data_IF_187981545033
#
_entry.id   IF_187981545033
#
_cell.length_a   1.000
_cell.length_b   1.000
_cell.length_c   1.000
_cell.angle_alpha   90.00
_cell.angle_beta   90.00
_cell.angle_gamma   90.00
#
_symmetry.space_group_name_H-M   'P 1'
#
loop_
_entity.id
_entity.type
_entity.pdbx_description
1 polymer ?
#
# COMPACT_ATOMS: atom_id res chain seq x y z
N UNK A 1 -6.73 18.07 3.05
CA UNK A 1 -6.47 16.71 3.18
C UNK A 1 -6.34 16.28 4.56
N UNK A 2 -6.02 14.87 4.63
CA UNK A 2 -6.32 14.16 5.96
C UNK A 2 -5.46 14.39 6.69
N UNK A 3 -5.70 14.33 7.82
CA UNK A 3 -5.05 14.50 9.19
C UNK A 3 -4.26 13.17 9.70
N UNK A 4 -4.73 12.20 8.77
CA UNK A 4 -4.17 10.36 9.08
C UNK A 4 -2.70 10.32 8.16
N UNK A 5 -2.42 11.41 7.93
CA UNK A 5 -0.82 10.91 7.21
C UNK A 5 0.58 11.39 8.29
N UNK A 6 1.33 10.24 8.44
CA UNK A 6 2.66 10.17 9.59
C UNK A 6 3.84 10.07 8.06
N UNK A 7 4.85 11.32 8.32
CA UNK A 7 5.68 11.91 7.35
C UNK A 7 6.83 11.05 8.10
N UNK A 8 7.73 9.96 7.85
CA UNK A 8 8.94 9.79 8.08
C UNK A 8 9.71 9.68 7.15
N UNK A 9 9.85 10.43 6.00
CA UNK A 9 10.99 10.80 5.31
C UNK A 9 11.79 11.41 5.80
N UNK A 10 13.23 11.53 5.38
CA UNK A 10 14.50 11.98 5.97
C UNK A 10 14.68 11.31 7.47
N UNK A 11 13.79 10.64 8.72
CA UNK A 11 14.22 9.67 9.64
C UNK A 11 14.76 8.03 8.77
N UNK A 12 16.58 8.41 8.82
CA UNK A 12 17.25 7.48 8.74
C UNK A 12 16.92 6.44 9.40
N UNK A 13 16.13 5.02 8.93
CA UNK A 13 16.60 3.82 9.75
C UNK A 13 17.45 3.27 10.56
N UNK A 14 17.20 3.94 11.70
CA UNK A 14 18.30 3.72 12.92
C UNK A 14 18.02 2.04 12.58
N UNK A 15 18.83 1.34 12.29
CA UNK A 15 19.26 0.00 12.15
C UNK A 15 18.92 -0.54 14.01
N UNK A 16 18.17 -1.44 14.73
CA UNK A 16 18.30 -1.29 15.96
C UNK A 16 19.85 -2.43 15.82
N UNK A 17 20.73 -1.47 16.89
CA UNK A 17 21.89 -2.56 16.55
C UNK A 17 21.29 -3.54 18.11
N UNK A 18 21.02 -4.98 16.96
CA UNK A 18 20.30 -5.74 18.34
C UNK A 18 21.67 -5.97 18.76
N UNK A 19 21.40 -6.11 19.95
CA UNK A 19 22.10 -6.77 21.06
C UNK A 19 22.64 -8.03 21.00
N UNK A 20 22.50 -8.84 19.75
CA UNK A 20 22.59 -9.66 19.91
C UNK A 20 24.52 -10.32 19.36
N UNK A 21 25.09 -11.48 19.88
CA UNK A 21 26.30 -12.00 19.66
C UNK A 21 26.85 -11.71 18.83
N UNK A 22 26.38 -11.61 17.53
CA UNK A 22 27.16 -11.21 16.28
C UNK A 22 27.35 -9.92 16.23
N UNK A 23 26.81 -8.92 16.66
CA UNK A 23 26.89 -7.34 17.37
C UNK A 23 28.11 -7.03 18.22
N UNK A 24 28.19 -7.99 19.38
CA UNK A 24 29.52 -7.90 20.30
C UNK A 24 30.79 -8.53 19.72
N UNK A 25 30.74 -9.38 18.90
CA UNK A 25 31.72 -10.09 17.56
C UNK A 25 32.15 -8.65 16.96
N UNK A 26 31.43 -7.95 15.91
CA UNK A 26 32.00 -6.83 15.09
C UNK A 26 32.42 -5.83 16.05
N UNK A 27 32.12 -5.23 17.29
CA UNK A 27 32.15 -4.54 17.88
C UNK A 27 33.31 -4.69 18.38
N UNK A 28 33.85 -6.15 18.91
CA UNK A 28 35.66 -6.29 19.39
C UNK A 28 36.41 -6.80 18.39
N UNK A 29 35.89 -6.63 17.17
CA UNK A 29 37.14 -7.43 15.87
C UNK A 29 36.80 -5.57 15.22
N UNK A 30 36.24 -4.44 15.41
CA UNK A 30 36.91 -3.07 15.31
C UNK A 30 37.70 -2.66 16.08
N UNK A 31 37.52 -2.60 17.71
CA UNK A 31 38.35 -2.32 18.58
C UNK A 31 39.78 -2.97 18.19
N UNK A 32 39.96 -4.21 18.13
CA UNK A 32 41.25 -4.95 17.83
C UNK A 32 42.01 -4.75 16.45
N UNK A 33 41.42 -3.87 16.19
CA UNK A 33 41.84 -3.85 14.30
C UNK A 33 42.48 -2.00 14.58
N UNK A 34 41.36 -0.99 14.95
CA UNK A 34 41.80 0.05 15.28
C UNK A 34 42.21 0.66 16.36
N UNK A 35 42.27 -0.44 17.60
CA UNK A 35 42.62 0.43 18.96
C UNK A 35 41.84 1.25 19.27
N UNK A 36 40.76 1.64 18.80
CA UNK A 36 39.24 2.46 19.40
C UNK A 36 39.02 2.17 19.85
N UNK A 37 37.74 2.81 21.29
CA UNK A 37 36.90 2.47 21.92
C UNK A 37 35.88 2.41 21.12
N UNK A 38 35.20 1.20 20.54
CA UNK A 38 34.01 1.51 19.90
C UNK A 38 32.35 2.11 20.32
N UNK A 39 32.83 2.65 21.74
CA UNK A 39 31.42 2.96 22.22
C UNK A 39 31.61 4.73 22.53
N UNK A 40 32.85 5.19 22.07
CA UNK A 40 33.03 6.86 21.99
C UNK A 40 32.48 7.22 20.88
N UNK A 41 32.09 6.28 19.60
CA UNK A 41 31.42 6.58 18.57
C UNK A 41 30.05 6.22 18.45
N UNK A 42 30.04 5.60 19.30
CA UNK A 42 28.04 5.47 20.10
C UNK A 42 27.28 6.92 20.52
N UNK A 43 27.40 7.71 19.48
CA UNK A 43 26.33 8.73 20.08
C UNK A 43 25.07 8.44 21.00
N UNK A 44 25.37 8.12 21.97
CA UNK A 44 23.70 8.57 23.29
C UNK A 44 23.20 9.08 23.39
N UNK A 45 23.16 10.34 22.30
CA UNK A 45 21.56 10.85 22.32
C UNK A 45 20.59 10.24 22.37
N UNK A 46 19.90 9.88 22.81
CA UNK A 46 19.05 9.00 22.49
C UNK A 46 18.09 9.78 21.09
N UNK A 47 17.64 9.60 20.31
CA UNK A 47 16.98 9.98 19.47
C UNK A 47 15.31 10.19 20.02
N UNK A 48 15.34 11.47 21.47
CA UNK A 48 13.97 11.76 21.39
C UNK A 48 13.06 11.50 20.20
N UNK A 49 12.12 10.26 20.64
CA UNK A 49 11.28 9.86 19.24
C UNK A 49 10.32 10.96 19.41
N UNK A 50 10.51 11.88 18.86
CA UNK A 50 9.41 12.82 17.78
C UNK A 50 8.28 12.16 17.48
N UNK A 51 7.48 11.34 18.00
CA UNK A 51 5.84 11.48 17.69
C UNK A 51 5.73 12.59 16.63
N UNK A 52 5.99 12.59 15.19
CA UNK A 52 5.65 13.13 14.36
C UNK A 52 4.16 12.69 14.08
N UNK A 53 3.51 13.36 14.87
CA UNK A 53 1.78 14.03 14.62
C UNK A 53 2.74 15.04 13.41
N UNK A 54 3.27 15.08 12.87
CA UNK A 54 4.08 16.42 12.09
C UNK A 54 2.37 15.55 10.94
N UNK A 55 1.90 16.92 10.51
CA UNK A 55 1.04 16.67 9.01
C UNK A 55 1.94 17.07 7.66
N UNK A 56 1.35 16.84 6.64
CA UNK A 56 1.82 16.92 5.01
C UNK A 56 3.03 18.34 5.22
N UNK A 57 4.05 18.74 5.16
CA UNK A 57 4.71 19.88 5.01
C UNK A 57 3.45 20.61 3.90
N UNK A 58 3.78 21.79 4.13
CA UNK A 58 2.97 22.93 3.31
C UNK A 58 3.48 23.19 2.07
N UNK A 59 4.53 22.80 1.72
CA UNK A 59 5.16 23.11 0.52
C UNK A 59 5.77 21.39 -0.20
N UNK A 60 4.87 21.05 0.18
CA UNK A 60 5.01 19.62 -0.87
C UNK A 60 3.83 19.38 -1.38
N UNK A 61 3.72 19.46 -3.01
CA UNK A 61 2.47 18.97 -3.56
C UNK A 61 2.23 18.00 -3.88
N UNK A 62 2.97 16.67 -3.85
CA UNK A 62 3.16 15.22 -3.88
C UNK A 62 2.33 15.03 -2.40
N UNK A 63 3.00 15.47 -1.47
CA UNK A 63 2.67 14.86 -0.02
C UNK A 63 1.16 14.91 -0.03
N UNK A 64 0.91 16.88 0.05
CA UNK A 64 -0.53 17.01 -0.38
C UNK A 64 -1.79 16.80 -0.95
N UNK A 65 -1.45 16.05 -2.42
CA UNK A 65 -1.96 15.25 -3.09
C UNK A 65 -2.34 13.99 -2.54
N UNK A 66 -1.71 13.23 -2.07
CA UNK A 66 -1.91 11.68 -1.57
C UNK A 66 -2.71 11.66 0.00
N UNK A 67 -2.41 13.06 0.84
CA UNK A 67 -3.18 13.55 1.60
C UNK A 67 -4.51 13.72 1.85
N UNK A 68 -5.24 14.51 0.23
CA UNK A 68 -6.08 14.82 -0.43
C UNK A 68 -6.70 13.41 -0.65
N UNK A 69 -6.30 12.80 -1.50
CA UNK A 69 -7.02 11.59 -2.23
C UNK A 69 -7.21 10.47 -0.77
N UNK A 70 -6.20 10.74 0.37
CA UNK A 70 -6.77 10.01 1.44
C UNK A 70 -8.00 10.22 2.16
N UNK A 71 -7.82 11.48 2.20
CA UNK A 71 -9.47 12.16 2.87
C UNK A 71 -10.69 11.94 2.11
N UNK A 72 -10.55 12.09 0.82
CA UNK A 72 -12.04 11.79 0.03
C UNK A 72 -11.87 9.92 -0.06
N UNK A 73 -10.87 9.04 -0.02
CA UNK A 73 -11.18 7.77 0.31
C UNK A 73 -12.14 7.61 1.57
N UNK A 74 -11.44 8.21 2.81
CA UNK A 74 -12.01 8.04 4.16
C UNK A 74 -13.49 9.00 4.32
N UNK A 75 -13.77 10.30 3.08
CA UNK A 75 -15.67 10.45 3.12
C UNK A 75 -15.98 9.16 2.94
N UNK A 76 -15.41 8.54 1.60
CA UNK A 76 -16.46 7.86 0.73
C UNK A 76 -16.91 6.66 1.65
N UNK A 77 -15.88 6.25 2.19
CA UNK A 77 -15.99 4.61 3.31
C UNK A 77 -16.63 5.17 4.72
N UNK A 78 -16.21 6.08 4.85
CA UNK A 78 -17.08 6.47 6.08
C UNK A 78 -18.66 6.49 5.43
N UNK A 79 -18.95 7.19 4.74
CA UNK A 79 -20.18 7.40 3.91
C UNK A 79 -20.69 5.96 4.24
N UNK A 80 -20.09 4.34 3.20
CA UNK A 80 -20.88 3.53 2.85
C UNK A 80 -20.40 2.49 4.26
N UNK A 81 -19.93 2.66 5.10
CA UNK A 81 -19.90 2.23 6.46
C UNK A 81 -21.38 2.17 7.10
N UNK A 82 -21.25 4.16 7.14
CA UNK A 82 -22.32 4.44 7.97
C UNK A 82 -24.06 4.15 7.51
N UNK A 83 -24.08 4.16 6.26
CA UNK A 83 -25.55 3.15 5.60
C UNK A 83 -25.14 1.79 5.74
N UNK A 84 -24.42 1.33 6.38
CA UNK A 84 -24.54 0.13 7.33
C UNK A 84 -24.57 -0.24 8.55
N UNK A 85 -25.15 1.07 8.85
CA UNK A 85 -24.67 0.86 10.27
C UNK A 85 -23.77 0.69 11.16
N UNK A 86 -22.34 1.08 10.30
CA UNK A 86 -20.94 0.70 11.06
C UNK A 86 -20.05 1.79 11.17
N UNK A 87 -19.72 1.78 11.87
CA UNK A 87 -17.91 2.44 12.04
C UNK A 87 -16.72 2.26 11.27
N UNK A 88 -16.67 3.34 10.21
CA UNK A 88 -15.56 2.90 9.62
C UNK A 88 -14.07 3.63 10.16
N UNK A 89 -13.21 2.61 11.09
CA UNK A 89 -11.73 2.55 11.49
C UNK A 89 -11.31 3.22 10.27
N UNK A 90 -10.66 4.56 10.58
CA UNK A 90 -9.74 5.33 9.34
C UNK A 90 -8.08 4.93 8.97
N UNK A 91 -7.35 4.16 7.50
CA UNK A 91 -6.13 3.93 7.84
C UNK A 91 -5.31 5.14 8.34
N UNK A 92 -3.96 4.92 8.74
CA UNK A 92 -3.45 5.92 8.71
C UNK A 92 -2.29 6.07 7.45
N UNK A 93 -2.06 6.97 6.43
CA UNK A 93 -0.90 6.64 5.44
C UNK A 93 0.61 7.10 5.77
N UNK A 94 1.62 6.70 5.90
CA UNK A 94 2.99 6.23 6.22
C UNK A 94 3.76 7.15 5.05
N UNK A 95 4.26 8.09 4.39
CA UNK A 95 5.12 8.14 4.00
C UNK A 95 7.00 7.79 4.28
N UNK A 96 7.41 7.94 3.29
CA UNK A 96 8.61 6.80 3.73
C UNK A 96 9.67 7.46 2.51
N UNK A 97 11.28 7.19 2.73
CA UNK A 97 11.66 7.31 1.60
C UNK A 97 13.17 6.18 1.97
N UNK A 98 12.96 5.00 0.48
CA UNK A 98 13.92 3.87 0.59
C UNK A 98 13.24 2.83 1.62
N UNK A 99 13.17 2.52 2.32
CA UNK A 99 12.98 1.78 3.51
C UNK A 99 11.83 2.13 4.71
N UNK A 100 10.99 1.17 5.35
CA UNK A 100 10.59 1.76 6.67
C UNK A 100 10.52 0.32 7.59
N UNK A 101 10.14 0.36 8.83
CA UNK A 101 9.42 -0.66 9.00
C UNK A 101 8.09 -0.16 9.84
N UNK A 102 7.67 -1.93 9.33
CA UNK A 102 5.97 -1.85 10.00
C UNK A 102 5.87 -2.76 10.61
N UNK A 103 4.92 -3.00 11.04
CA UNK A 103 3.99 -4.17 11.96
C UNK A 103 4.18 -5.63 11.11
N UNK A 104 3.99 -5.49 10.20
CA UNK A 104 4.30 -6.51 8.87
C UNK A 104 6.13 -6.76 8.59
N UNK A 105 6.71 -6.23 8.83
CA UNK A 105 8.18 -5.89 8.20
C UNK A 105 8.63 -4.99 8.07
N UNK A 106 9.85 -4.62 7.45
CA UNK A 106 10.66 -4.17 6.59
C UNK A 106 10.07 -3.81 5.05
N UNK A 107 9.13 -2.86 5.21
CA UNK A 107 9.05 -2.31 3.61
C UNK A 107 10.22 -1.46 3.29
N UNK A 108 10.00 -1.99 1.67
CA UNK A 108 11.33 -1.17 0.75
C UNK A 108 10.38 -0.57 -0.10
N UNK A 109 11.22 0.76 -0.88
CA UNK A 109 10.24 1.39 -1.67
C UNK A 109 10.31 0.81 -3.33
N UNK A 110 11.89 -0.26 -3.49
CA UNK A 110 11.52 -1.14 -4.79
C UNK A 110 10.74 -2.21 -4.67
N UNK A 111 9.33 -2.05 -3.71
CA UNK A 111 8.36 -3.45 -3.40
C UNK A 111 7.27 -2.90 -3.97
N UNK A 112 7.11 -1.25 -3.70
CA UNK A 112 6.02 -0.58 -4.04
C UNK A 112 5.69 -0.16 -2.58
N UNK A 113 4.06 0.46 -2.74
CA UNK A 113 3.02 0.51 -1.77
C UNK A 113 2.84 -0.68 -1.03
N UNK A 114 2.39 -0.45 -0.40
CA UNK A 114 1.99 -1.69 0.69
C UNK A 114 0.91 -1.48 2.04
N UNK A 115 -0.43 -1.83 2.07
CA UNK A 115 -0.74 -1.85 3.48
C UNK A 115 -0.77 -2.73 4.03
N UNK A 116 -0.25 -2.97 5.32
CA UNK A 116 0.38 -3.89 6.83
C UNK A 116 -1.08 -4.08 7.38
N UNK A 117 -1.98 -4.91 7.55
CA UNK A 117 -2.67 -5.61 8.12
C UNK A 117 -2.76 -5.46 9.91
N UNK A 118 -1.57 -5.81 10.19
CA UNK A 118 -0.93 -5.48 11.65
C UNK A 118 -1.24 -4.20 12.41
N UNK A 119 -0.56 -3.35 11.64
CA UNK A 119 -0.76 -1.80 12.37
C UNK A 119 -1.99 -1.26 11.15
N UNK A 120 -2.57 -1.47 10.34
CA UNK A 120 -3.90 -0.74 9.40
C UNK A 120 -2.95 0.40 8.81
N UNK A 121 -1.95 0.78 8.60
CA UNK A 121 -1.04 1.62 7.94
C UNK A 121 -0.93 1.52 6.22
N UNK A 122 -1.51 2.22 5.38
CA UNK A 122 -0.53 2.46 4.22
C UNK A 122 0.79 2.88 3.94
N UNK A 123 1.41 2.32 3.25
CA UNK A 123 3.04 2.78 3.60
C UNK A 123 3.61 3.02 1.87
N UNK A 124 4.04 4.53 1.73
CA UNK A 124 3.88 4.68 0.85
C UNK A 124 5.24 5.28 0.31
N UNK A 125 6.50 5.06 -0.65
CA UNK A 125 7.39 5.85 -1.02
C UNK A 125 6.79 6.49 -2.26
N UNK A 126 6.97 7.96 -2.13
CA UNK A 126 6.30 8.86 -3.34
C UNK A 126 7.14 8.81 -4.63
N UNK A 127 8.53 8.30 -4.41
CA UNK A 127 9.16 7.96 -5.72
C UNK A 127 8.42 6.92 -6.73
N UNK A 128 7.70 6.45 -6.13
CA UNK A 128 6.98 5.04 -7.07
C UNK A 128 5.77 5.41 -8.10
N UNK A 129 5.36 6.94 -7.73
CA UNK A 129 4.89 7.38 -8.94
C UNK A 129 5.67 8.07 -10.30
N UNK A 130 6.79 8.40 -9.86
CA UNK A 130 7.69 8.22 -10.80
C UNK A 130 7.98 6.86 -11.80
N UNK A 131 8.09 5.94 -10.99
CA UNK A 131 8.20 4.43 -11.36
C UNK A 131 6.93 4.46 -12.32
N UNK A 132 5.62 4.50 -11.63
CA UNK A 132 4.69 3.72 -12.22
C UNK A 132 4.43 4.98 -13.57
N UNK A 133 4.67 6.17 -13.89
CA UNK A 133 5.13 7.20 -15.11
C UNK A 133 5.94 6.26 -16.11
N UNK A 134 6.64 6.55 -15.68
CA UNK A 134 8.44 5.98 -16.32
C UNK A 134 8.39 4.74 -16.98
N UNK A 135 8.23 3.29 -15.60
CA UNK A 135 8.96 2.17 -15.92
C UNK A 135 7.77 1.51 -16.63
N UNK A 136 6.24 2.06 -15.63
CA UNK A 136 5.27 1.06 -15.94
C UNK A 136 3.96 2.11 -17.08
N UNK A 137 4.71 2.97 -17.43
CA UNK A 137 3.97 3.69 -18.67
C UNK A 137 2.32 4.02 -18.49
N UNK A 138 2.30 4.41 -16.91
CA UNK A 138 0.86 5.10 -16.29
C UNK A 138 1.26 6.08 -16.08
N UNK A 139 1.10 7.24 -16.51
CA UNK A 139 1.18 8.75 -16.52
C UNK A 139 -0.37 9.10 -15.73
N UNK A 140 -0.20 10.31 -14.88
CA UNK A 140 -1.32 10.84 -14.53
C UNK A 140 -1.66 10.90 -13.20
N UNK A 141 -2.52 12.05 -12.79
CA UNK A 141 -2.69 12.34 -11.42
C UNK A 141 -4.19 10.78 -10.42
N UNK A 142 -4.89 11.04 -11.37
CA UNK A 142 -5.97 9.61 -11.34
C UNK A 142 -4.85 8.12 -11.05
N UNK A 143 -4.01 7.66 -11.99
CA UNK A 143 -3.00 6.92 -11.78
C UNK A 143 -2.81 6.38 -10.38
N UNK A 144 -2.17 8.02 -10.28
CA UNK A 144 -1.43 7.65 -8.51
C UNK A 144 -2.43 7.57 -7.33
N UNK A 145 -3.85 7.93 -7.38
CA UNK A 145 -4.85 8.04 -7.01
C UNK A 145 -5.84 6.64 -6.65
N UNK A 146 -5.55 5.75 -7.92
CA UNK A 146 -5.68 4.85 -7.86
C UNK A 146 -5.10 3.66 -6.84
N UNK A 147 -3.66 3.92 -7.20
CA UNK A 147 -2.56 3.00 -6.28
C UNK A 147 -2.95 3.76 -4.52
N UNK A 148 -3.37 5.03 -4.57
CA UNK A 148 -3.54 5.00 -2.73
C UNK A 148 -5.02 4.07 -2.86
N UNK A 149 -6.05 4.51 -3.75
CA UNK A 149 -7.49 4.04 -3.01
C UNK A 149 -7.60 2.46 -2.95
N UNK A 150 -6.39 1.89 -3.79
CA UNK A 150 -6.30 0.39 -4.00
C UNK A 150 -5.74 -0.27 -2.48
N UNK A 151 -4.89 0.29 -1.87
CA UNK A 151 -4.23 0.33 -0.70
C UNK A 151 -4.97 0.67 0.56
N UNK A 152 -5.80 1.35 0.49
CA UNK A 152 -7.26 1.96 1.25
C UNK A 152 -7.94 0.52 1.26
N UNK A 153 -8.08 -0.41 0.04
CA UNK A 153 -9.12 -1.43 -0.17
C UNK A 153 -8.40 -2.61 0.62
N UNK A 154 -7.36 -2.59 0.55
CA UNK A 154 -7.12 -3.47 1.80
C UNK A 154 -7.35 -3.42 2.91
N UNK A 155 -7.25 -2.02 3.35
CA UNK A 155 -7.85 -1.67 4.88
C UNK A 155 -9.21 -1.90 4.90
N UNK A 156 -10.24 -1.68 4.14
CA UNK A 156 -11.24 -2.51 3.96
C UNK A 156 -11.39 -3.42 4.16
N UNK A 157 -10.67 -4.51 3.72
CA UNK A 157 -10.57 -5.66 3.85
C UNK A 157 -10.56 -6.23 5.02
N UNK A 158 -9.56 -5.54 5.72
CA UNK A 158 -9.03 -5.79 7.51
C UNK A 158 -10.10 -5.43 8.03
N UNK A 159 -10.30 -4.50 8.03
CA UNK A 159 -11.67 -3.48 9.06
C UNK A 159 -12.67 -4.39 8.79
N UNK A 160 -13.11 -5.06 7.84
CA UNK A 160 -14.18 -6.03 7.88
C UNK A 160 -14.05 -7.72 7.78
N UNK A 161 -12.79 -7.90 8.46
CA UNK A 161 -12.36 -9.35 8.55
C UNK A 161 -12.13 -9.88 7.68
N UNK A 162 -12.25 -9.79 6.36
CA UNK A 162 -11.05 -10.43 5.02
C UNK A 162 -10.59 -10.95 5.22
N UNK A 163 -9.11 -10.27 5.96
CA UNK A 163 -7.76 -10.53 5.87
C UNK A 163 -7.28 -11.49 6.61
N UNK A 164 -8.07 -11.31 7.95
CA UNK A 164 -8.03 -12.84 8.62
C UNK A 164 -8.49 -13.80 7.98
N UNK A 165 -9.87 -14.11 7.68
CA UNK A 165 -10.17 -15.07 6.93
C UNK A 165 -9.68 -16.01 6.02
N UNK A 166 -8.54 -15.18 4.90
CA UNK A 166 -7.61 -15.57 4.47
C UNK A 166 -6.53 -16.33 4.85
N UNK A 167 -5.92 -15.44 5.86
CA UNK A 167 -4.93 -15.49 6.36
C UNK A 167 -4.97 -17.19 6.70
N UNK A 168 -5.92 -17.32 7.57
CA UNK A 168 -6.41 -18.50 8.01
C UNK A 168 -5.72 -19.76 7.14
N UNK A 169 -7.02 -19.17 5.55
CA UNK A 169 -6.80 -20.26 4.95
C UNK A 169 -5.69 -19.86 3.99
N UNK A 170 -4.79 -19.83 3.94
CA UNK A 170 -3.62 -19.75 3.18
C UNK A 170 -2.50 -20.42 4.26
N UNK A 171 -3.12 -20.74 5.67
CA UNK A 171 -1.84 -21.11 6.60
C UNK A 171 -2.18 -23.03 5.83
N UNK A 172 -3.60 -23.60 6.02
CA UNK A 172 -3.87 -24.61 5.17
C UNK A 172 -3.96 -25.38 4.36
N UNK A 173 -3.78 -24.47 3.30
CA UNK A 173 -3.82 -25.00 1.75
C UNK A 173 -2.22 -25.07 0.92
N UNK A 174 -2.60 -25.60 -0.36
CA UNK A 174 -1.00 -25.15 -1.34
C UNK A 174 -1.04 -24.00 -1.44
N UNK A 175 0.56 -23.52 -2.20
CA UNK A 175 0.75 -22.70 -2.87
C UNK A 175 -0.10 -21.74 -3.82
N UNK A 176 -0.28 -22.68 -4.63
CA UNK A 176 -1.55 -22.89 -5.59
C UNK A 176 -2.92 -22.11 -5.44
N UNK A 177 -3.27 -22.76 -3.86
CA UNK A 177 -4.36 -22.19 -3.90
C UNK A 177 -4.16 -20.71 -2.53
N UNK A 178 -3.18 -20.84 -2.14
CA UNK A 178 -2.72 -19.53 -1.14
C UNK A 178 -2.47 -18.39 -2.35
N UNK A 179 -2.27 -18.62 -3.68
CA UNK A 179 -2.08 -17.33 -4.81
C UNK A 179 -3.08 -16.85 -5.30
N UNK A 180 -4.25 -18.18 -5.53
CA UNK A 180 -5.53 -17.87 -5.96
C UNK A 180 -6.34 -17.05 -5.05
N UNK A 181 -6.41 -17.55 -3.64
CA UNK A 181 -6.67 -16.54 -2.96
C UNK A 181 -5.81 -14.76 -2.74
N UNK A 182 -4.78 -14.96 -2.82
CA UNK A 182 -4.09 -13.50 -2.79
C UNK A 182 -4.78 -12.99 -4.64
N UNK A 183 -4.62 -13.49 -5.13
CA UNK A 183 -5.83 -13.07 -6.45
C UNK A 183 -6.69 -12.25 -6.50
N UNK A 184 -7.52 -12.87 -5.96
CA UNK A 184 -9.08 -12.55 -5.14
C UNK A 184 -9.31 -11.68 -4.21
N UNK A 185 -7.86 -11.46 -3.87
CA UNK A 185 -7.82 -10.25 -2.50
C UNK A 185 -7.29 -9.19 -2.99
N UNK A 186 -6.62 -8.86 -4.21
CA UNK A 186 -6.22 -7.67 -5.17
C UNK A 186 -6.91 -7.88 -6.14
N UNK A 187 -7.94 -8.21 -6.72
CA UNK A 187 -9.07 -7.77 -7.47
C UNK A 187 -9.99 -7.28 -6.95
N UNK A 188 -10.65 -7.75 -5.76
CA UNK A 188 -11.12 -7.37 -5.08
C UNK A 188 -11.14 -5.41 -4.32
N UNK A 189 -9.29 -5.18 -4.02
CA UNK A 189 -9.11 -4.36 -3.72
C UNK A 189 -9.33 -3.01 -5.04
N UNK A 190 -8.98 -3.79 -6.22
CA UNK A 190 -9.08 -3.02 -7.49
C UNK A 190 -10.93 -2.64 -7.53
N UNK A 191 -11.67 -3.09 -7.34
CA UNK A 191 -12.87 -3.20 -7.25
C UNK A 191 -13.15 -1.69 -5.97
N UNK A 192 -12.42 -2.39 -5.40
CA UNK A 192 -12.77 -0.60 -4.06
C UNK A 192 -12.43 0.55 -4.65
N UNK A 193 -11.13 0.40 -5.21
CA UNK A 193 -10.87 1.51 -5.95
C UNK A 193 -11.39 1.44 -6.55
N UNK A 194 -12.35 1.30 -7.44
CA UNK A 194 -12.83 1.66 -8.60
C UNK A 194 -14.97 2.18 -7.74
N UNK A 195 -15.01 1.64 -6.69
CA UNK A 195 -16.41 2.27 -5.97
C UNK A 195 -15.80 3.09 -5.29
N UNK A 196 -14.52 3.81 -4.50
CA UNK A 196 -14.26 4.93 -4.30
C UNK A 196 -14.21 6.12 -5.44
N UNK A 197 -13.48 5.63 -6.99
CA UNK A 197 -13.74 6.28 -7.80
C UNK A 197 -14.69 6.89 -8.37
N UNK A 198 -15.99 5.84 -8.17
CA UNK A 198 -17.26 6.01 -8.75
C UNK A 198 -17.62 7.18 -7.84
N UNK A 199 -18.10 7.38 -6.49
CA UNK A 199 -17.92 8.23 -5.53
C UNK A 199 -17.25 10.16 -5.78
N UNK A 200 -15.78 9.56 -5.97
CA UNK A 200 -14.73 11.15 -6.17
C UNK A 200 -15.70 11.35 -7.52
N UNK A 201 -15.58 10.64 -8.65
CA UNK A 201 -16.79 10.86 -9.87
C UNK A 201 -18.01 11.93 -9.84
N UNK A 202 -18.66 11.60 -8.69
CA UNK A 202 -20.10 12.21 -8.04
C UNK A 202 -19.82 13.47 -7.92
N UNK A 203 -18.89 13.75 -6.89
CA UNK A 203 -18.43 14.67 -5.94
C UNK A 203 -17.56 15.61 -7.29
N UNK A 204 -17.78 15.35 -8.42
CA UNK A 204 -16.78 16.17 -9.19
C UNK A 204 -15.72 16.42 -8.97
N UNK A 205 -14.47 15.26 -8.47
CA UNK A 205 -13.39 15.53 -8.51
C UNK A 205 -12.52 15.04 -9.74
N UNK A 206 -13.29 14.25 -10.70
CA UNK A 206 -13.02 13.38 -11.57
C UNK A 206 -13.21 13.85 -13.05
N UNK A 207 -11.78 13.77 -13.74
CA UNK A 207 -11.81 14.85 -15.19
C UNK A 207 -12.28 14.02 -16.00
N UNK A 208 -12.36 14.35 -17.19
CA UNK A 208 -12.57 13.25 -18.40
C UNK A 208 -10.81 13.03 -18.91
N UNK A 209 -10.95 11.94 -18.82
CA UNK A 209 -9.77 10.68 -19.18
C UNK A 209 -9.19 10.28 -17.95
N UNK A 210 -9.78 10.53 -16.87
CA UNK A 210 -9.17 10.10 -15.50
C UNK A 210 -9.46 8.70 -15.13
N UNK A 211 -10.83 7.91 -15.49
CA UNK A 211 -11.19 6.70 -16.06
C UNK A 211 -9.77 6.26 -16.14
N UNK A 212 -9.92 6.23 -17.72
CA UNK A 212 -8.67 5.70 -18.36
C UNK A 212 -7.25 5.63 -17.59
N UNK A 213 -6.91 6.62 -16.81
CA UNK A 213 -5.92 6.41 -16.22
C UNK A 213 -5.64 5.72 -15.25
N UNK A 214 -6.51 5.73 -14.69
CA UNK A 214 -6.64 4.18 -13.26
C UNK A 214 -6.92 2.94 -13.92
N UNK A 215 -7.55 2.29 -15.37
CA UNK A 215 -7.52 1.23 -15.99
C UNK A 215 -6.16 1.07 -16.08
N UNK A 216 -5.37 1.86 -16.75
CA UNK A 216 -4.35 1.86 -17.70
C UNK A 216 -3.06 1.45 -16.18
N UNK A 217 -3.36 2.41 -15.22
CA UNK A 217 -2.11 1.79 -14.72
C UNK A 217 -2.80 0.24 -13.70
N UNK A 218 -4.07 -0.18 -13.75
CA UNK A 218 -4.03 -1.34 -12.95
C UNK A 218 -3.28 -2.68 -13.95
N UNK A 219 -3.53 -1.83 -15.29
CA UNK A 219 -3.21 -2.99 -16.51
C UNK A 219 -1.44 -2.95 -16.01
N UNK A 220 -0.74 -1.92 -16.14
CA UNK A 220 0.26 -2.04 -15.59
C UNK A 220 1.27 -2.56 -14.98
N UNK A 221 0.24 -2.96 -13.72
CA UNK A 221 0.60 -3.98 -12.78
C UNK A 221 0.38 -4.82 -12.80
N UNK A 222 -0.05 -5.52 -13.47
CA UNK A 222 -0.91 -6.56 -13.88
C UNK A 222 0.37 -7.87 -13.79
N UNK A 223 0.28 -9.25 -13.03
CA UNK A 223 1.28 -10.04 -13.24
C UNK A 223 1.95 -10.58 -14.26
N UNK A 224 1.02 -10.43 -15.50
CA UNK A 224 1.44 -10.81 -16.57
C UNK A 224 2.01 -10.38 -17.35
N UNK A 225 1.73 -8.84 -17.09
CA UNK A 225 2.50 -7.93 -17.93
C UNK A 225 4.12 -7.75 -17.29
N UNK A 226 4.07 -8.01 -15.97
CA UNK A 226 5.00 -7.83 -14.98
C UNK A 226 6.35 -8.88 -15.08
N UNK A 227 5.51 -10.31 -15.45
CA UNK A 227 6.49 -11.15 -15.95
C UNK A 227 7.09 -11.20 -17.19
N UNK A 228 6.33 -11.09 -18.07
CA UNK A 228 6.80 -10.93 -19.29
C UNK A 228 8.02 -9.69 -19.70
N UNK A 229 7.54 -9.19 -18.98
CA UNK A 229 9.02 -7.74 -18.93
C UNK A 229 9.90 -8.29 -18.31
N UNK A 230 10.22 -9.40 -16.91
CA UNK A 230 11.18 -9.47 -16.42
C UNK A 230 11.58 -11.00 -16.50
N UNK A 231 11.04 -11.63 -16.91
CA UNK A 231 10.91 -13.27 -17.23
C UNK A 231 10.88 -13.54 -18.73
N UNK A 232 10.13 -12.62 -19.54
CA UNK A 232 10.21 -13.09 -20.91
C UNK A 232 8.70 -14.06 -21.06
N UNK A 233 8.59 -15.04 -20.09
CA UNK A 233 7.15 -16.16 -20.10
C UNK A 233 6.23 -15.21 -19.13
N UNK A 234 5.10 -15.96 -19.23
CA UNK A 234 3.92 -15.94 -18.19
C UNK A 234 3.48 -16.94 -17.12
N UNK A 235 3.53 -17.27 -16.18
CA UNK A 235 3.08 -18.25 -15.80
C UNK A 235 1.99 -18.17 -14.72
N UNK A 236 0.73 -18.30 -15.14
CA UNK A 236 -0.35 -18.01 -14.17
C UNK A 236 -0.76 -18.39 -12.81
N UNK A 237 -0.42 -19.64 -12.83
CA UNK A 237 -0.20 -20.42 -11.28
C UNK A 237 0.71 -19.56 -10.71
N UNK A 238 1.48 -18.83 -10.62
CA UNK A 238 2.08 -18.04 -9.50
C UNK A 238 1.95 -16.49 -9.29
N UNK A 239 0.79 -16.49 -10.02
CA UNK A 239 0.48 -15.08 -10.57
C UNK A 239 -0.39 -14.51 -8.34
N UNK A 240 0.15 -13.69 -8.14
CA UNK A 240 -0.11 -12.92 -6.73
C UNK A 240 -1.21 -11.91 -6.90
N UNK A 241 -1.08 -11.50 -7.87
CA UNK A 241 -2.48 -10.28 -8.21
C UNK A 241 -3.01 -9.85 -9.38
N UNK A 242 -3.28 -10.66 -10.07
CA UNK A 242 -3.97 -11.34 -10.71
C UNK A 242 -3.28 -10.53 -12.33
N UNK A 243 -4.07 -10.89 -13.29
CA UNK A 243 -3.80 -10.41 -14.58
C UNK A 243 -3.98 -9.14 -14.78
N UNK A 244 -3.51 -8.65 -15.89
CA UNK A 244 -3.78 -6.87 -16.31
C UNK A 244 -5.03 -6.66 -16.82
N UNK A 245 -6.04 -7.74 -17.65
CA UNK A 245 -7.28 -8.05 -18.04
C UNK A 245 -8.43 -7.99 -17.26
N UNK A 246 -7.90 -9.04 -15.65
CA UNK A 246 -8.47 -8.85 -14.43
C UNK A 246 -9.17 -7.88 -13.72
N UNK A 247 -7.65 -7.27 -13.09
CA UNK A 247 -7.51 -6.22 -12.37
C UNK A 247 -8.26 -4.92 -13.09
N UNK A 248 -8.13 -4.39 -14.88
CA UNK A 248 -8.49 -3.61 -15.54
C UNK A 248 -10.48 -3.93 -15.32
N UNK A 249 -10.28 -5.36 -15.58
CA UNK A 249 -11.97 -5.43 -15.23
C UNK A 249 -12.76 -5.34 -13.85
N UNK A 250 -11.78 -5.63 -12.69
CA UNK A 250 -12.56 -5.39 -11.37
C UNK A 250 -12.41 -4.04 -11.14
N UNK A 251 -11.58 -3.25 -11.51
CA UNK A 251 -11.58 -1.54 -11.39
C UNK A 251 -12.69 -0.92 -11.70
N UNK A 252 -12.87 -1.43 -12.96
CA UNK A 252 -14.15 -0.74 -14.09
C UNK A 252 -15.57 -1.26 -13.70
N UNK A 253 -15.78 -2.47 -12.88
CA UNK A 253 -16.93 -2.72 -12.26
C UNK A 253 -17.13 -1.92 -11.26
N UNK A 254 -16.00 -1.96 -10.46
CA UNK A 254 -16.10 -0.66 -8.88
C UNK A 254 -16.63 1.06 -9.63
N UNK A 255 -16.15 1.10 -10.70
CA UNK A 255 -16.59 2.50 -11.55
C UNK A 255 -17.71 2.68 -11.93
N UNK A 256 -18.40 1.57 -12.39
CA UNK A 256 -19.57 1.66 -13.37
C UNK A 256 -20.40 1.54 -12.39
N UNK A 257 -20.30 0.61 -11.24
CA UNK A 257 -21.69 0.37 -10.03
C UNK A 257 -21.44 1.43 -9.00
N UNK A 258 -20.53 1.51 -8.17
CA UNK A 258 -20.01 2.37 -6.77
C UNK A 258 -20.93 1.42 -6.27
N UNK A 259 -20.87 -0.06 -6.02
CA UNK A 259 -21.19 -0.94 -5.12
C UNK A 259 -20.80 -1.60 -4.05
N UNK A 260 -20.39 -1.79 -3.73
CA UNK A 260 -19.38 -2.92 -2.75
C UNK A 260 -20.17 -4.23 -3.04
N UNK A 261 -21.14 -4.40 -3.18
CA UNK A 261 -21.45 -5.59 -3.32
C UNK A 261 -21.40 -6.28 -4.63
N UNK A 262 -20.97 -5.60 -5.72
CA UNK A 262 -20.65 -5.74 -7.01
C UNK A 262 -18.78 -6.49 -6.90
N UNK A 263 -18.29 -5.93 -5.50
CA UNK A 263 -17.17 -6.55 -5.71
C UNK A 263 -16.27 -8.03 -4.67
N UNK A 264 -17.80 -8.79 -4.99
CA UNK A 264 -17.43 -10.05 -4.48
C UNK A 264 -16.99 -11.06 -5.53
N UNK A 265 -15.32 -11.08 -5.22
CA UNK A 265 -14.39 -11.85 -5.90
C UNK A 265 -14.32 -13.41 -4.98
N UNK A 266 -15.17 -13.57 -4.28
CA UNK A 266 -14.98 -15.10 -3.09
C UNK A 266 -16.27 -15.40 -3.33
N UNK A 267 -17.23 -15.10 -4.01
CA UNK A 267 -19.18 -15.81 -4.55
C UNK A 267 -19.49 -15.80 -2.89
N UNK A 268 -18.88 -15.64 -1.73
CA UNK A 268 -19.34 -15.24 -0.25
C UNK A 268 -20.34 -14.21 -0.17
N UNK A 269 -19.84 -13.04 -0.80
CA UNK A 269 -20.90 -11.48 -0.26
C UNK A 269 -19.28 -10.62 -0.02
N UNK A 270 -19.57 -9.50 0.25
CA UNK A 270 -18.44 -8.71 0.85
C UNK A 270 -18.14 -8.27 1.93
N UNK A 271 -19.86 -8.29 2.82
CA UNK A 271 -19.94 -7.69 4.25
C UNK A 271 -20.94 -7.55 4.54
#
# INVERSE_FOLDING_TARGET
>A
GSGNVEDRRGMGMALPVGGGIGGLVLLLLFSMLTGQNPIDYIDTSSPEQTTGTGGVPADDPQAEFVSVVLADTEETWGEIFAQRGATYPQPTLVLFTEATQSACGVGQAAMGPFYCPNDRKVYLDLSFFHDLETRFGAPGDFAQAYVVAHEVGHHVQTVTGLSDRLARARQYGSEREANALSVRQELQADCYAGVWGHYAARRGLLEPGDAAEGLQAAAAIGDDRLQRQTQGRVVPESFTHGSSEERVRWLRRGLDSGKVDACDTFGQGTF
#
